data_IF_794436694358
#
_entry.id   IF_794436694358
#
_cell.length_a   1.000
_cell.length_b   1.000
_cell.length_c   1.000
_cell.angle_alpha   90.00
_cell.angle_beta   90.00
_cell.angle_gamma   90.00
#
_symmetry.space_group_name_H-M   'P 1'
#
loop_
_entity.id
_entity.type
_entity.pdbx_description
1 polymer ?
#
# COMPACT_ATOMS: atom_id res chain seq x y z
N UNK A 1 -4.24 -14.17 -63.97
CA UNK A 1 -5.00 -15.31 -64.23
C UNK A 1 -5.23 -16.16 -63.32
N UNK A 2 -6.41 -17.41 -63.11
CA UNK A 2 -6.81 -17.78 -62.49
C UNK A 2 -6.93 -19.55 -62.81
N UNK A 3 -6.29 -20.04 -61.41
CA UNK A 3 -6.55 -21.50 -61.24
C UNK A 3 -6.20 -21.83 -59.61
N UNK A 4 -7.10 -22.43 -58.96
CA UNK A 4 -7.92 -24.10 -59.01
C UNK A 4 -6.92 -25.10 -59.35
N UNK A 5 -7.12 -26.23 -58.46
CA UNK A 5 -8.01 -26.47 -57.03
C UNK A 5 -7.32 -26.81 -56.10
N UNK A 6 -7.11 -28.07 -54.95
CA UNK A 6 -8.64 -29.14 -54.70
C UNK A 6 -8.09 -28.96 -53.39
N UNK A 7 -9.01 -29.94 -53.18
CA UNK A 7 -8.66 -30.60 -51.18
C UNK A 7 -8.94 -32.18 -51.70
N UNK A 8 -8.48 -32.62 -50.35
CA UNK A 8 -8.99 -34.50 -49.58
C UNK A 8 -8.67 -34.48 -48.23
N UNK A 9 -8.94 -34.89 -47.48
CA UNK A 9 -10.10 -35.80 -47.16
C UNK A 9 -10.14 -36.43 -45.54
N UNK A 10 -11.15 -36.84 -44.81
CA UNK A 10 -11.28 -37.44 -43.86
C UNK A 10 -10.69 -37.56 -42.71
N UNK A 11 -10.76 -37.72 -41.48
CA UNK A 11 -11.80 -38.49 -41.15
C UNK A 11 -12.70 -38.20 -39.91
N UNK A 12 -13.37 -38.41 -38.94
CA UNK A 12 -14.21 -38.99 -37.90
C UNK A 12 -14.02 -40.38 -37.66
N UNK A 13 -14.42 -40.68 -36.32
CA UNK A 13 -15.55 -41.79 -36.00
C UNK A 13 -16.02 -41.28 -34.75
N UNK A 14 -17.18 -41.69 -33.91
CA UNK A 14 -18.12 -40.97 -33.31
C UNK A 14 -18.37 -42.52 -32.42
N UNK A 15 -19.31 -42.47 -31.54
CA UNK A 15 -20.18 -42.86 -30.73
C UNK A 15 -20.16 -42.05 -28.89
N UNK A 16 -21.61 -41.16 -29.07
CA UNK A 16 -22.46 -42.10 -27.92
C UNK A 16 -22.22 -42.48 -26.67
N UNK A 17 -22.42 -42.36 -25.97
CA UNK A 17 -24.07 -41.69 -25.45
C UNK A 17 -23.95 -41.21 -23.62
N UNK A 18 -24.99 -41.27 -22.86
CA UNK A 18 -25.69 -39.88 -22.94
C UNK A 18 -26.06 -39.32 -20.95
N UNK A 19 -26.55 -38.51 -21.64
CA UNK A 19 -27.70 -37.29 -20.18
C UNK A 19 -27.04 -37.01 -18.99
N UNK A 20 -26.45 -35.58 -18.81
CA UNK A 20 -27.83 -35.24 -17.53
C UNK A 20 -27.49 -33.76 -18.08
N UNK A 21 -28.95 -33.29 -17.89
CA UNK A 21 -29.38 -31.58 -17.72
C UNK A 21 -29.07 -31.43 -16.79
N UNK A 22 -28.85 -29.98 -16.19
CA UNK A 22 -30.40 -28.92 -15.31
C UNK A 22 -30.24 -27.42 -15.94
N UNK A 23 -31.54 -27.25 -16.59
CA UNK A 23 -31.65 -26.11 -16.80
C UNK A 23 -31.18 -24.74 -15.37
N UNK A 24 -30.83 -23.98 -15.92
CA UNK A 24 -30.55 -22.89 -14.94
C UNK A 24 -30.60 -21.28 -16.54
N UNK A 25 -32.14 -20.78 -15.88
CA UNK A 25 -32.67 -19.78 -16.85
C UNK A 25 -31.65 -18.13 -17.31
N UNK A 26 -31.86 -18.07 -18.69
CA UNK A 26 -31.52 -16.77 -18.99
C UNK A 26 -31.83 -15.86 -18.02
N UNK A 27 -31.22 -14.81 -17.54
CA UNK A 27 -31.38 -13.44 -17.18
C UNK A 27 -30.09 -12.77 -17.47
N UNK A 28 -30.20 -12.26 -18.84
CA UNK A 28 -29.46 -11.01 -19.38
C UNK A 28 -29.91 -9.62 -17.96
N UNK A 29 -28.35 -9.80 -17.45
CA UNK A 29 -28.38 -8.10 -16.68
C UNK A 29 -27.22 -7.85 -16.70
N UNK A 30 -27.17 -7.01 -17.79
CA UNK A 30 -25.88 -5.81 -18.32
C UNK A 30 -25.27 -5.52 -17.05
N UNK A 31 -23.90 -5.94 -17.43
CA UNK A 31 -22.88 -5.44 -16.29
C UNK A 31 -21.38 -5.02 -16.91
N UNK A 32 -21.44 -5.52 -18.21
CA UNK A 32 -19.66 -5.38 -18.92
C UNK A 32 -19.46 -3.87 -18.95
N UNK A 33 -18.89 -3.64 -17.89
CA UNK A 33 -17.53 -2.81 -17.77
C UNK A 33 -17.01 -2.72 -16.20
N UNK A 34 -16.90 -3.78 -15.62
CA UNK A 34 -15.68 -3.52 -14.35
C UNK A 34 -14.49 -4.30 -14.87
N UNK A 35 -14.08 -2.98 -15.36
CA UNK A 35 -12.38 -3.11 -15.80
C UNK A 35 -11.60 -3.83 -14.81
N UNK A 36 -11.01 -4.95 -15.43
CA UNK A 36 -10.52 -5.51 -14.17
C UNK A 36 -9.01 -5.49 -13.85
N UNK A 37 -9.19 -5.26 -12.46
CA UNK A 37 -7.90 -3.95 -12.33
C UNK A 37 -6.48 -5.06 -11.97
N UNK A 38 -5.83 -4.94 -13.14
CA UNK A 38 -4.33 -5.24 -13.18
C UNK A 38 -3.52 -6.10 -11.92
N UNK A 39 -3.84 -7.04 -11.48
CA UNK A 39 -3.10 -7.68 -10.37
C UNK A 39 -1.59 -7.16 -10.94
N UNK A 40 -1.18 -6.23 -10.58
CA UNK A 40 0.22 -6.31 -10.16
C UNK A 40 0.96 -7.36 -10.03
N UNK A 41 2.26 -7.83 -10.48
CA UNK A 41 2.80 -9.14 -9.60
C UNK A 41 3.51 -8.53 -8.70
N UNK A 42 2.91 -8.41 -7.41
CA UNK A 42 3.47 -8.22 -6.17
C UNK A 42 4.71 -9.35 -6.37
N UNK A 43 6.01 -8.69 -6.12
CA UNK A 43 7.25 -9.60 -5.49
C UNK A 43 6.86 -10.43 -4.34
N UNK A 44 6.85 -11.38 -4.68
CA UNK A 44 6.21 -12.59 -3.75
C UNK A 44 7.48 -12.67 -2.53
N UNK A 45 8.55 -11.91 -2.57
CA UNK A 45 9.61 -11.83 -1.45
C UNK A 45 9.37 -10.95 -0.85
N UNK A 46 8.95 -9.66 -1.42
CA UNK A 46 8.38 -8.75 -0.33
C UNK A 46 7.67 -9.19 0.61
N UNK A 47 7.16 -9.62 0.79
CA UNK A 47 5.94 -10.58 2.19
C UNK A 47 6.91 -11.22 3.33
N UNK A 48 8.16 -11.57 2.95
CA UNK A 48 9.01 -12.09 4.05
C UNK A 48 10.04 -11.71 4.74
N UNK A 49 10.35 -10.48 3.94
CA UNK A 49 11.42 -9.37 4.12
C UNK A 49 11.39 -8.58 5.21
N UNK A 50 11.76 -8.67 6.48
CA UNK A 50 12.02 -7.83 7.50
C UNK A 50 12.49 -6.24 7.42
N UNK A 51 11.27 -5.44 7.95
CA UNK A 51 11.32 -4.02 8.05
C UNK A 51 12.65 -3.44 8.12
N UNK A 52 13.56 -4.01 9.07
CA UNK A 52 15.09 -3.56 8.72
C UNK A 52 15.42 -3.56 7.36
N UNK A 53 15.36 -4.63 6.63
CA UNK A 53 16.01 -4.90 5.22
C UNK A 53 15.16 -3.70 4.09
N UNK A 54 14.22 -3.87 4.39
CA UNK A 54 12.96 -3.22 3.69
C UNK A 54 13.78 -1.11 3.59
N UNK A 55 13.99 -1.12 4.59
CA UNK A 55 14.55 0.04 5.26
C UNK A 55 16.42 0.54 5.67
N UNK A 56 16.80 -0.52 5.24
CA UNK A 56 18.60 -0.79 4.71
C UNK A 56 19.49 0.62 4.16
N UNK A 57 18.72 0.61 2.68
CA UNK A 57 18.98 1.62 1.84
C UNK A 57 19.00 3.04 2.79
N UNK A 58 18.16 3.17 4.13
CA UNK A 58 17.81 4.65 4.35
C UNK A 58 19.17 4.78 5.62
N UNK A 59 19.79 3.49 6.08
CA UNK A 59 20.70 3.75 7.06
C UNK A 59 22.12 4.59 7.12
N UNK A 60 22.98 5.07 6.11
CA UNK A 60 23.71 5.63 5.95
C UNK A 60 23.07 6.99 5.88
N UNK A 61 22.12 7.20 5.27
CA UNK A 61 21.40 8.76 5.27
C UNK A 61 21.19 9.21 6.89
N UNK A 62 20.47 8.27 7.73
CA UNK A 62 20.25 8.25 8.77
C UNK A 62 21.47 8.29 9.73
N UNK A 63 22.84 7.98 9.35
CA UNK A 63 23.99 8.20 10.19
C UNK A 63 24.86 9.54 9.64
N UNK A 64 24.45 9.90 8.34
CA UNK A 64 25.79 11.10 7.86
C UNK A 64 24.70 12.29 7.24
N UNK A 65 23.16 11.99 7.50
CA UNK A 65 22.46 13.57 7.44
C UNK A 65 22.92 14.59 8.39
N UNK A 66 23.07 15.82 8.02
CA UNK A 66 23.17 17.05 8.63
C UNK A 66 22.21 18.27 7.50
N UNK A 67 21.16 18.22 8.49
CA UNK A 67 20.76 18.17 9.98
C UNK A 67 20.58 16.60 9.86
N UNK A 68 20.72 16.42 11.47
CA UNK A 68 20.60 14.88 12.16
C UNK A 68 19.15 14.32 11.70
N UNK A 69 18.50 13.09 11.60
CA UNK A 69 17.11 13.05 11.38
C UNK A 69 16.60 12.70 12.83
N UNK A 70 15.46 13.08 13.33
CA UNK A 70 14.31 13.07 14.45
C UNK A 70 14.88 12.01 14.99
N UNK A 71 14.68 10.67 14.38
CA UNK A 71 14.36 9.10 14.69
C UNK A 71 16.03 9.08 14.22
N UNK A 72 16.89 7.79 14.97
CA UNK A 72 17.96 7.82 14.70
C UNK A 72 17.97 6.32 13.77
N UNK A 73 18.73 5.39 13.30
CA UNK A 73 17.86 4.19 12.18
C UNK A 73 17.01 3.26 13.01
N UNK A 74 17.88 2.78 14.44
CA UNK A 74 17.29 1.56 14.63
C UNK A 74 15.55 2.15 15.50
N UNK A 75 15.54 3.34 15.83
CA UNK A 75 14.16 3.69 16.27
C UNK A 75 13.14 3.94 15.13
N UNK A 76 13.22 4.55 14.32
CA UNK A 76 12.78 4.57 12.68
C UNK A 76 12.40 3.26 11.94
N UNK A 77 13.43 2.40 12.42
CA UNK A 77 12.64 0.93 11.84
C UNK A 77 11.57 0.56 12.82
N UNK A 78 11.94 0.23 14.43
CA UNK A 78 10.69 -0.24 15.49
C UNK A 78 9.64 0.97 15.34
N UNK A 79 9.28 2.09 14.94
CA UNK A 79 8.77 2.93 14.29
C UNK A 79 7.89 2.40 13.36
N UNK A 80 8.15 2.47 12.22
CA UNK A 80 7.62 1.89 10.89
C UNK A 80 7.57 0.39 11.37
N UNK A 81 7.62 -0.30 12.17
CA UNK A 81 6.92 -1.62 12.74
C UNK A 81 5.91 -1.36 13.70
N UNK A 82 5.87 -0.81 14.28
CA UNK A 82 4.84 -0.31 15.47
C UNK A 82 3.29 0.20 14.89
N UNK A 83 3.77 1.21 13.63
CA UNK A 83 3.04 1.52 13.17
C UNK A 83 1.87 0.74 11.97
N UNK A 84 2.37 -1.02 11.84
CA UNK A 84 2.26 -2.21 10.54
C UNK A 84 0.68 -2.19 11.20
N UNK A 85 -0.50 -1.98 10.49
CA UNK A 85 -2.04 -2.49 10.53
C UNK A 85 -2.45 -1.22 11.96
N UNK A 86 -1.40 -0.84 12.28
CA UNK A 86 -2.53 0.21 13.64
C UNK A 86 -3.64 1.73 13.17
N UNK A 87 -3.95 1.32 13.82
CA UNK A 87 -5.60 2.21 13.49
C UNK A 87 -5.36 3.70 13.29
N UNK A 88 -4.92 3.78 15.05
CA UNK A 88 -4.82 5.31 15.68
C UNK A 88 -3.16 5.31 15.36
N UNK A 89 -2.48 6.50 14.80
CA UNK A 89 -0.68 6.57 14.70
C UNK A 89 -0.44 7.79 15.59
N UNK A 90 -1.42 8.64 16.11
CA UNK A 90 -0.17 9.26 16.48
C UNK A 90 -0.21 9.49 18.48
N UNK A 91 -0.77 8.31 19.15
CA UNK A 91 -0.50 8.01 20.35
C UNK A 91 0.84 7.12 20.22
N UNK A 92 1.31 6.63 18.92
CA UNK A 92 2.23 5.59 18.54
C UNK A 92 3.41 6.65 18.53
N UNK A 93 3.52 7.57 17.47
CA UNK A 93 4.30 8.90 17.31
C UNK A 93 4.88 9.56 18.40
N UNK A 94 3.69 10.17 19.49
CA UNK A 94 4.24 10.23 20.37
C UNK A 94 5.03 9.55 21.78
N UNK A 95 5.64 7.84 21.43
CA UNK A 95 6.52 7.15 22.41
C UNK A 95 7.69 7.46 21.49
N UNK A 96 7.74 7.59 20.29
CA UNK A 96 9.35 8.39 19.87
C UNK A 96 9.73 9.37 19.40
N UNK A 97 8.66 10.74 19.68
CA UNK A 97 8.76 12.04 19.33
C UNK A 97 7.41 12.83 19.29
N UNK A 98 7.98 14.30 20.17
CA UNK A 98 7.01 15.29 20.51
C UNK A 98 6.91 16.34 19.53
N UNK A 99 8.27 16.27 18.81
CA UNK A 99 8.07 16.71 17.02
C UNK A 99 7.64 15.79 15.96
N UNK A 100 6.09 16.03 15.79
CA UNK A 100 4.96 15.41 15.08
C UNK A 100 5.50 15.77 13.38
N UNK A 101 6.21 17.19 13.54
CA UNK A 101 6.09 17.70 11.64
C UNK A 101 7.83 17.25 11.97
N UNK A 102 8.62 16.96 12.34
CA UNK A 102 9.65 16.68 11.75
C UNK A 102 10.11 15.31 11.89
N UNK A 103 9.48 14.38 12.21
CA UNK A 103 8.84 12.98 11.91
C UNK A 103 8.07 12.90 10.70
N UNK A 104 7.36 13.63 10.19
CA UNK A 104 6.49 13.57 8.87
C UNK A 104 7.76 14.16 8.03
N UNK A 105 8.45 15.22 8.07
CA UNK A 105 9.42 15.54 7.00
C UNK A 105 10.59 13.88 7.14
N UNK A 106 10.98 13.95 7.71
CA UNK A 106 11.75 12.40 8.05
C UNK A 106 11.29 11.57 6.99
N UNK A 107 9.91 11.11 7.37
CA UNK A 107 9.33 10.33 6.59
C UNK A 107 9.21 10.78 4.65
N UNK A 108 8.77 11.86 4.77
CA UNK A 108 8.98 12.74 3.72
C UNK A 108 10.70 12.45 2.68
N UNK A 109 11.62 12.79 3.47
CA UNK A 109 13.12 12.68 3.30
C UNK A 109 13.53 11.38 2.94
N UNK A 110 13.04 10.26 3.42
CA UNK A 110 13.60 8.51 3.25
C UNK A 110 12.58 8.43 1.93
N UNK A 111 11.30 8.22 1.50
CA UNK A 111 10.02 8.43 0.73
C UNK A 111 10.92 8.12 -0.45
N UNK A 112 11.77 8.24 -1.10
CA UNK A 112 12.28 8.59 -2.33
C UNK A 112 13.31 7.27 -2.35
N UNK A 113 14.14 7.06 -1.37
CA UNK A 113 15.05 6.11 -1.09
C UNK A 113 14.47 4.44 -0.85
N UNK A 114 13.54 4.71 -0.89
CA UNK A 114 12.84 3.30 -0.77
C UNK A 114 12.74 2.20 -1.64
N UNK A 115 13.19 1.77 -2.60
CA UNK A 115 13.42 1.17 -3.69
C UNK A 115 11.86 -0.20 -3.96
N UNK A 116 11.40 -0.91 -2.99
CA UNK A 116 10.51 -1.77 -2.62
C UNK A 116 9.24 -1.38 -2.47
N UNK A 117 8.23 -2.22 -3.24
CA UNK A 117 6.84 -1.27 -3.01
C UNK A 117 6.03 -0.75 -2.00
N UNK A 118 6.53 -2.38 -0.92
CA UNK A 118 5.93 -3.00 -0.17
C UNK A 118 6.12 -1.44 0.85
N UNK A 119 7.18 -1.56 1.15
CA UNK A 119 7.76 0.06 2.53
C UNK A 119 7.52 0.75 2.00
N UNK A 120 7.72 1.06 0.66
CA UNK A 120 7.43 3.23 0.24
C UNK A 120 5.50 3.38 0.01
N UNK A 121 5.22 1.68 0.40
CA UNK A 121 3.44 2.19 1.14
C UNK A 121 3.20 2.69 2.06
N UNK A 122 3.80 1.69 2.67
CA UNK A 122 3.88 1.46 4.55
C UNK A 122 4.46 3.17 4.53
N UNK A 123 5.46 3.63 4.07
CA UNK A 123 5.71 4.96 5.10
C UNK A 123 5.41 5.87 4.32
N UNK A 124 4.32 6.01 2.85
CA UNK A 124 3.15 6.95 2.49
C UNK A 124 1.97 6.75 3.31
N UNK A 125 1.49 6.04 3.56
CA UNK A 125 0.44 5.04 4.99
C UNK A 125 0.90 6.10 5.74
N UNK A 126 1.74 5.81 6.43
CA UNK A 126 2.23 6.12 7.78
C UNK A 126 2.34 7.68 7.69
N UNK A 127 2.73 8.85 6.55
CA UNK A 127 2.87 9.78 6.85
C UNK A 127 1.35 10.72 6.59
N UNK A 128 0.85 10.27 5.70
CA UNK A 128 -1.24 10.39 5.57
C UNK A 128 -1.57 10.36 6.81
N UNK A 129 -1.51 9.26 7.31
CA UNK A 129 -2.31 8.77 8.53
C UNK A 129 -1.95 10.34 9.70
N UNK A 130 -0.19 10.18 10.06
CA UNK A 130 0.27 11.36 10.97
C UNK A 130 -0.38 12.27 10.47
N UNK A 131 0.11 12.82 9.33
CA UNK A 131 -0.12 14.36 9.15
C UNK A 131 -2.19 15.10 9.68
N UNK A 132 -3.05 13.94 8.94
CA UNK A 132 -4.29 13.70 9.45
C UNK A 132 -4.40 14.00 10.66
N UNK A 133 -4.20 12.87 12.02
CA UNK A 133 -4.13 13.00 12.90
C UNK A 133 -4.00 13.95 13.60
N UNK A 134 -2.38 14.24 13.25
CA UNK A 134 -1.99 16.02 13.67
C UNK A 134 -2.71 16.65 13.80
N UNK A 135 -3.29 17.14 12.58
CA UNK A 135 -3.94 18.37 11.97
C UNK A 135 -5.20 18.40 12.82
N UNK A 136 -5.82 17.26 12.83
CA UNK A 136 -7.17 16.99 13.91
C UNK A 136 -6.75 17.37 14.74
N UNK A 137 -6.11 17.25 15.88
CA UNK A 137 -5.30 17.22 17.09
C UNK A 137 -5.27 18.33 17.46
N UNK A 138 -4.62 19.10 16.58
CA UNK A 138 -4.07 20.90 16.59
C UNK A 138 -5.42 21.35 16.13
N UNK A 139 -6.39 21.01 15.44
CA UNK A 139 -7.51 21.63 15.67
C UNK A 139 -8.65 22.14 16.50
N UNK A 140 -8.73 20.53 17.57
CA UNK A 140 -9.32 20.63 19.00
C UNK A 140 -8.23 21.54 19.49
N UNK A 141 -7.42 21.23 19.90
CA UNK A 141 -6.43 22.13 20.78
C UNK A 141 -6.44 23.24 20.73
N UNK A 142 -6.45 23.54 19.27
CA UNK A 142 -7.02 25.39 19.13
C UNK A 142 -8.18 25.85 19.66
N UNK A 143 -9.06 24.88 19.55
CA UNK A 143 -10.93 25.38 20.03
C UNK A 143 -10.39 25.57 21.92
N UNK A 144 -10.12 24.33 22.50
CA UNK A 144 -10.22 24.13 23.50
C UNK A 144 -9.59 25.58 24.18
N UNK A 145 -8.65 26.06 23.74
CA UNK A 145 -7.78 26.93 24.65
C UNK A 145 -8.74 28.70 24.66
N UNK A 146 -9.99 28.34 23.79
CA UNK A 146 -10.78 29.65 24.23
C UNK A 146 -11.83 30.10 25.01
N UNK A 147 -11.33 29.37 25.95
CA UNK A 147 -12.59 29.69 27.11
C UNK A 147 -12.04 30.65 28.43
N UNK A 148 -11.86 32.05 28.11
CA UNK A 148 -11.17 32.49 29.22
C UNK A 148 -11.88 32.15 30.43
N UNK A 149 -11.60 31.91 31.55
CA UNK A 149 -12.33 31.90 32.68
C UNK A 149 -12.72 32.90 33.28
N UNK A 150 -14.63 33.32 33.39
CA UNK A 150 -14.80 34.53 33.86
C UNK A 150 -14.66 34.43 35.44
N UNK A 151 -13.83 35.29 36.16
CA UNK A 151 -13.75 35.82 37.42
C UNK A 151 -13.80 37.39 37.35
#
# INVERSE_FOLDING_TARGET
MVTETATHKRSKPSDDSPINEPSLQEVVHDSFNRALKKVRPNDSTESLTGTLELLEPVQVLCSEADPPFLLPFPELVKFMEDVLGESDILPIAWKYTDDITGLQNQLYRIYPLLSRNSIRNRCLKTQRKLNKAYTLYLSVSSLNRNDPETY
#
